data_IF_301979282543
#
_entry.id   IF_301979282543
#
_cell.length_a   1.000
_cell.length_b   1.000
_cell.length_c   1.000
_cell.angle_alpha   90.00
_cell.angle_beta   90.00
_cell.angle_gamma   90.00
#
_symmetry.space_group_name_H-M   'P 1'
#
loop_
_entity.id
_entity.type
_entity.pdbx_description
1 polymer ?
#
# COMPACT_ATOMS: atom_id res chain seq x y z
N UNK A 1 -9.87 -6.40 11.64
CA UNK A 1 -10.01 -7.11 10.53
C UNK A 1 -8.82 -8.08 10.39
N UNK A 2 -7.48 -7.94 11.17
CA UNK A 2 -6.54 -8.98 10.93
C UNK A 2 -7.27 -10.44 11.26
N UNK A 3 -8.32 -10.54 12.69
CA UNK A 3 -9.10 -11.41 13.17
C UNK A 3 -8.17 -12.29 13.35
N UNK A 4 -7.22 -12.86 12.95
CA UNK A 4 -6.22 -13.76 13.44
C UNK A 4 -4.48 -13.67 13.24
N UNK A 5 -3.65 -14.85 13.78
CA UNK A 5 -1.97 -14.62 13.29
C UNK A 5 -2.22 -14.31 11.85
N UNK A 6 -2.73 -15.20 10.91
CA UNK A 6 -2.51 -15.24 9.93
C UNK A 6 -3.07 -13.76 8.94
N UNK A 7 -4.27 -13.39 9.24
CA UNK A 7 -4.51 -12.08 9.19
C UNK A 7 -3.37 -10.84 9.49
N UNK A 8 -2.85 -10.74 10.56
CA UNK A 8 -1.19 -10.36 10.59
C UNK A 8 -0.80 -10.13 10.37
N UNK A 9 -0.33 -11.48 9.53
CA UNK A 9 0.96 -11.69 8.73
C UNK A 9 0.68 -10.87 7.90
N UNK A 10 -0.32 -11.31 7.07
CA UNK A 10 -0.66 -10.58 5.88
C UNK A 10 -0.33 -9.29 5.65
N UNK A 11 -1.21 -8.34 6.82
CA UNK A 11 -0.65 -6.86 6.79
C UNK A 11 0.91 -6.82 7.25
N UNK A 12 1.82 -7.44 8.26
CA UNK A 12 2.99 -6.46 8.92
C UNK A 12 3.59 -7.07 7.84
N UNK A 13 3.81 -7.90 6.81
CA UNK A 13 4.33 -8.40 5.76
C UNK A 13 4.29 -7.57 4.67
N UNK A 14 3.12 -6.91 4.60
CA UNK A 14 2.86 -5.75 3.35
C UNK A 14 3.06 -4.49 3.81
N UNK A 15 3.45 -4.20 5.19
CA UNK A 15 3.94 -3.21 5.86
C UNK A 15 5.56 -2.97 5.80
N UNK A 16 6.32 -4.29 5.80
CA UNK A 16 7.41 -4.32 5.85
C UNK A 16 8.11 -4.50 4.45
N UNK A 17 7.13 -4.73 3.05
CA UNK A 17 7.63 -4.67 1.99
C UNK A 17 7.57 -3.12 1.56
N UNK A 18 6.33 -2.61 1.90
CA UNK A 18 6.95 -1.16 1.60
C UNK A 18 8.08 -0.39 2.33
N UNK A 19 8.22 -0.71 3.25
CA UNK A 19 10.09 -0.40 3.67
C UNK A 19 11.04 -0.85 3.32
N UNK A 20 11.28 -1.85 3.23
CA UNK A 20 12.23 -2.65 2.34
C UNK A 20 12.39 -1.81 0.60
N UNK A 21 11.06 -1.65 0.09
CA UNK A 21 10.83 -1.08 -0.84
C UNK A 21 11.38 0.23 -1.03
N UNK A 22 11.41 0.91 0.10
CA UNK A 22 11.82 2.24 0.20
C UNK A 22 10.29 3.27 -0.46
N UNK A 23 9.26 2.68 -0.27
CA UNK A 23 7.87 3.41 -1.01
C UNK A 23 7.84 4.75 -0.35
N UNK A 24 8.06 4.67 1.21
CA UNK A 24 7.63 5.77 1.79
C UNK A 24 8.90 7.18 1.49
N UNK A 25 10.15 6.57 1.14
CA UNK A 25 11.19 7.36 0.88
C UNK A 25 10.97 7.92 -0.64
N UNK A 26 10.52 7.35 -1.45
CA UNK A 26 9.60 8.09 -2.77
C UNK A 26 8.64 9.04 -2.39
N UNK A 27 7.73 8.84 -1.21
CA UNK A 27 6.82 9.63 -1.29
C UNK A 27 7.08 10.72 -0.80
N UNK A 28 7.82 10.86 0.49
CA UNK A 28 8.74 11.98 1.15
C UNK A 28 9.16 12.95 0.01
N UNK A 29 10.57 12.36 -0.70
CA UNK A 29 11.31 12.68 -1.92
C UNK A 29 10.03 13.52 -2.88
N UNK A 30 8.78 12.85 -3.23
CA UNK A 30 8.07 13.40 -3.85
C UNK A 30 6.87 15.25 -3.26
N UNK A 31 6.76 14.53 -1.76
CA UNK A 31 6.18 15.61 -1.01
C UNK A 31 7.25 17.12 -1.04
N UNK A 32 8.46 16.52 -0.69
CA UNK A 32 9.82 17.71 -0.91
C UNK A 32 9.64 18.72 -2.27
N UNK A 33 9.05 18.01 -3.27
CA UNK A 33 8.93 18.53 -4.25
C UNK A 33 7.91 19.45 -4.68
N UNK A 34 7.00 18.94 -4.21
CA UNK A 34 5.39 19.77 -3.88
C UNK A 34 5.63 20.42 -3.64
N UNK A 35 6.26 20.23 -2.14
CA UNK A 35 6.10 21.83 -1.09
C UNK A 35 7.08 22.65 -1.88
N UNK A 36 7.97 22.40 -2.46
CA UNK A 36 8.87 23.63 -2.76
C UNK A 36 8.32 24.64 -4.01
N UNK A 37 7.69 23.28 -4.84
CA UNK A 37 6.76 23.91 -6.45
C UNK A 37 5.46 24.48 -5.15
N UNK A 38 4.91 24.75 -4.88
CA UNK A 38 3.95 25.51 -3.41
C UNK A 38 4.22 26.00 -3.16
N UNK A 39 5.56 26.55 -2.58
CA UNK A 39 6.27 27.77 -1.49
C UNK A 39 6.42 28.65 -2.98
N UNK A 40 7.14 28.28 -4.07
CA UNK A 40 7.87 29.11 -5.03
C UNK A 40 6.13 29.72 -5.98
N UNK A 41 4.79 29.24 -5.60
CA UNK A 41 3.63 29.75 -6.62
C UNK A 41 3.49 30.32 -5.73
N UNK A 42 3.32 30.27 -4.02
CA UNK A 42 2.80 31.18 -2.99
C UNK A 42 3.42 32.50 -2.95
N UNK A 43 4.54 31.91 -3.65
CA UNK A 43 5.25 33.92 -3.27
C UNK A 43 5.00 34.32 -4.63
N UNK A 44 4.89 33.85 -5.97
CA UNK A 44 4.59 34.18 -7.07
C UNK A 44 3.26 34.70 -7.34
N UNK A 45 1.94 34.55 -6.50
CA UNK A 45 0.61 34.13 -6.65
C UNK A 45 0.23 34.78 -5.81
N UNK A 46 0.57 34.67 -4.48
CA UNK A 46 -0.01 34.97 -2.94
C UNK A 46 -0.76 33.81 -2.49
N UNK A 47 -0.89 32.96 -3.07
CA UNK A 47 -1.73 31.95 -2.19
C UNK A 47 -0.74 31.36 -0.82
N UNK A 48 -1.74 31.11 0.22
CA UNK A 48 -1.00 30.65 1.32
C UNK A 48 -0.16 29.29 1.12
N UNK A 49 0.50 28.82 1.62
CA UNK A 49 1.67 28.17 2.01
C UNK A 49 1.28 26.72 2.22
N UNK A 50 0.31 27.36 3.42
CA UNK A 50 -0.66 26.20 4.38
C UNK A 50 -1.93 25.20 3.07
N UNK A 51 -2.16 25.95 2.51
CA UNK A 51 -3.36 25.17 1.33
C UNK A 51 -2.82 24.36 0.72
N UNK A 52 -1.50 24.14 0.31
CA UNK A 52 -0.75 23.75 -0.44
C UNK A 52 0.14 22.71 0.16
N UNK A 53 0.64 22.63 1.55
CA UNK A 53 1.08 21.77 2.17
C UNK A 53 -0.10 20.56 2.49
N UNK A 54 -1.58 21.36 3.27
CA UNK A 54 -2.37 19.96 3.22
C UNK A 54 -2.76 19.22 2.28
N UNK A 55 -2.62 20.02 0.90
CA UNK A 55 -3.36 18.87 -0.33
C UNK A 55 -2.03 18.23 -0.36
N UNK A 56 -0.81 18.43 -0.67
CA UNK A 56 0.32 17.54 -0.89
C UNK A 56 0.24 16.75 0.34
N UNK A 57 0.06 16.54 1.19
CA UNK A 57 -0.11 15.97 3.09
C UNK A 57 -1.54 14.88 2.25
N UNK A 58 -2.49 15.23 1.91
CA UNK A 58 -3.33 14.09 1.43
C UNK A 58 -3.17 13.49 0.02
N UNK A 59 -2.32 13.84 -0.97
CA UNK A 59 -2.59 13.14 -1.91
C UNK A 59 -1.41 12.40 -1.26
N UNK A 60 0.01 12.34 -0.69
CA UNK A 60 1.28 11.42 -0.20
C UNK A 60 0.21 10.64 0.55
N UNK A 61 -0.84 10.42 1.70
CA UNK A 61 -1.19 9.61 2.35
C UNK A 61 -1.45 8.20 1.42
N UNK A 62 -1.92 8.43 0.76
CA UNK A 62 -1.87 6.87 -1.06
C UNK A 62 -0.71 7.33 -1.54
N UNK A 63 -0.41 5.46 -1.18
CA UNK A 63 0.38 4.43 -1.94
C UNK A 63 0.41 4.69 -3.44
N UNK A 64 0.75 4.41 -4.21
CA UNK A 64 0.03 4.05 -5.89
C UNK A 64 0.00 2.99 -6.06
N UNK A 65 -0.62 2.20 -7.23
CA UNK A 65 -0.95 0.80 -7.47
C UNK A 65 0.27 0.26 -7.82
N UNK A 66 1.01 0.60 -8.28
CA UNK A 66 2.54 0.18 -8.33
C UNK A 66 3.46 -0.43 -7.28
N UNK A 67 3.35 0.66 -6.44
CA UNK A 67 3.61 0.62 -5.14
C UNK A 67 2.60 -0.23 -4.44
N UNK A 68 1.65 -0.30 -4.42
CA UNK A 68 1.13 -1.87 -3.73
C UNK A 68 0.88 -2.95 -4.04
N UNK A 69 0.99 -2.95 -5.32
CA UNK A 69 1.51 -4.26 -6.24
C UNK A 69 2.40 -4.98 -5.68
N UNK A 70 3.61 -4.28 -5.76
CA UNK A 70 5.25 -4.26 -5.09
C UNK A 70 4.99 -4.86 -3.95
N UNK A 71 4.34 -4.57 -2.94
CA UNK A 71 4.37 -4.88 -1.51
C UNK A 71 3.32 -5.82 -1.54
N UNK A 72 2.77 -6.02 -2.07
CA UNK A 72 1.98 -7.48 -2.43
C UNK A 72 2.85 -8.30 -2.86
N UNK A 73 3.58 -8.63 -3.62
CA UNK A 73 4.43 -9.36 -3.90
C UNK A 73 5.45 -9.73 -3.11
N UNK A 74 5.88 -8.65 -2.67
CA UNK A 74 6.89 -8.74 -1.74
C UNK A 74 6.75 -9.66 -0.65
N UNK A 75 5.45 -8.51 0.05
CA UNK A 75 4.95 -9.41 1.36
C UNK A 75 4.83 -11.05 1.54
N UNK A 76 3.90 -11.26 0.29
CA UNK A 76 3.61 -12.86 0.29
C UNK A 76 4.60 -13.82 -0.36
N UNK A 77 6.02 -13.06 -0.70
CA UNK A 77 7.49 -14.08 -0.32
C UNK A 77 7.68 -14.02 1.17
N UNK A 78 7.48 -13.03 1.16
CA UNK A 78 7.48 -12.83 3.18
C UNK A 78 7.15 -14.00 4.25
N UNK A 79 5.57 -14.20 3.49
CA UNK A 79 5.01 -14.99 4.36
C UNK A 79 5.35 -16.59 4.12
N UNK A 80 5.52 -16.42 2.74
CA UNK A 80 6.49 -17.86 2.57
C UNK A 80 7.29 -18.59 2.86
N UNK A 81 8.41 -17.47 3.28
CA UNK A 81 9.22 -17.66 4.05
C UNK A 81 9.77 -17.70 5.60
N UNK A 82 8.40 -16.84 5.97
CA UNK A 82 8.36 -17.00 7.35
C UNK A 82 7.28 -18.37 7.88
N UNK A 83 7.01 -18.98 7.01
CA UNK A 83 6.22 -20.28 7.23
C UNK A 83 4.40 -20.41 7.15
N UNK A 84 4.08 -19.03 6.88
CA UNK A 84 2.94 -18.69 6.80
C UNK A 84 2.25 -19.10 5.48
N UNK A 85 0.62 -19.04 5.41
CA UNK A 85 0.36 -19.67 4.18
C UNK A 85 -0.29 -18.26 3.39
N UNK A 86 0.29 -18.07 2.46
CA UNK A 86 0.32 -17.08 1.54
C UNK A 86 -1.30 -16.70 1.10
N UNK A 87 -1.89 -18.01 0.43
CA UNK A 87 -3.13 -17.65 0.15
C UNK A 87 -3.69 -17.49 0.65
N UNK A 88 -3.61 -17.31 2.59
CA UNK A 88 -4.27 -16.75 3.45
C UNK A 88 -4.74 -14.93 2.67
N UNK A 89 -3.90 -14.31 2.31
CA UNK A 89 -3.34 -13.19 1.75
C UNK A 89 -4.97 -12.65 0.59
N UNK A 90 -5.27 -13.73 -0.35
CA UNK A 90 -6.04 -13.57 -0.99
C UNK A 90 -7.79 -13.18 -0.33
N UNK A 91 -7.54 -14.06 0.72
CA UNK A 91 -9.16 -14.26 1.42
C UNK A 91 -9.00 -12.90 2.32
N UNK A 92 -7.66 -12.24 3.39
CA UNK A 92 -7.66 -11.27 3.91
C UNK A 92 -8.57 -9.92 2.55
N UNK A 93 -8.04 -10.00 1.58
CA UNK A 93 -7.81 -8.75 0.78
C UNK A 93 -9.19 -8.69 0.31
N UNK A 94 -9.87 -10.10 -0.49
CA UNK A 94 -11.06 -10.33 -0.68
C UNK A 94 -12.45 -9.58 0.35
N UNK A 95 -11.83 -10.12 1.74
CA UNK A 95 -12.49 -9.38 3.31
C UNK A 95 -12.59 -7.86 3.62
N UNK A 96 -11.22 -7.23 3.41
CA UNK A 96 -11.12 -6.27 2.99
C UNK A 96 -12.07 -5.22 2.15
N UNK A 97 -12.17 -5.73 0.57
CA UNK A 97 -12.82 -5.15 -0.02
C UNK A 97 -14.36 -5.30 0.31
N UNK A 98 -15.05 -6.32 0.55
CA UNK A 98 -16.48 -6.10 1.31
C UNK A 98 -16.79 -5.20 2.08
N UNK A 99 -15.81 -5.17 3.39
CA UNK A 99 -15.77 -4.22 4.43
C UNK A 99 -15.66 -2.37 3.73
N UNK A 100 -14.95 -2.53 2.39
CA UNK A 100 -14.60 -1.00 1.98
C UNK A 100 -16.01 -0.77 1.25
N UNK A 101 -16.98 -1.39 1.09
CA UNK A 101 -18.13 -1.11 1.15
C UNK A 101 -19.60 -0.70 1.76
N UNK A 102 -19.02 -0.14 3.25
CA UNK A 102 -20.05 -0.52 3.77
C UNK A 102 -19.79 0.79 4.89
N UNK A 103 -20.81 1.45 5.82
CA UNK A 103 -20.53 3.14 6.27
C UNK A 103 -19.18 3.03 7.18
N UNK A 104 -18.63 1.79 7.61
CA UNK A 104 -17.22 1.98 8.44
C UNK A 104 -15.85 1.32 7.02
N UNK A 105 -15.34 1.86 6.49
CA UNK A 105 -14.48 0.74 5.60
C UNK A 105 -13.03 1.48 6.71
N UNK A 106 -12.09 0.06 6.87
CA UNK A 106 -11.14 0.41 7.33
C UNK A 106 -10.29 1.36 7.19
N UNK A 107 -9.67 2.16 8.07
CA UNK A 107 -8.90 3.39 8.04
C UNK A 107 -7.58 2.76 7.20
N UNK A 108 -7.56 1.66 7.41
CA UNK A 108 -5.92 0.67 6.67
C UNK A 108 -6.01 1.25 5.06
N UNK A 109 -7.77 1.21 4.27
CA UNK A 109 -7.92 1.04 2.80
C UNK A 109 -7.83 2.76 2.53
N UNK A 110 -7.61 3.98 3.48
CA UNK A 110 -7.20 5.24 3.08
C UNK A 110 -5.86 5.76 2.36
N UNK A 111 -4.77 4.59 3.27
CA UNK A 111 -3.43 4.72 2.46
C UNK A 111 -3.33 3.12 1.60
N UNK A 112 -3.84 2.69 1.82
CA UNK A 112 -3.43 1.35 1.09
C UNK A 112 -5.22 0.46 0.26
N UNK A 113 -5.52 1.78 -0.79
CA UNK A 113 -6.18 1.30 -2.32
C UNK A 113 -6.38 -0.07 -2.59
N UNK A 114 -7.98 -0.54 -2.02
CA UNK A 114 -7.88 -1.97 -2.39
C UNK A 114 -9.31 -2.13 -3.78
N UNK A 115 -9.14 -2.86 -4.60
CA UNK A 115 -9.90 -3.28 -5.94
C UNK A 115 -9.70 -4.27 -6.46
N UNK A 116 -10.67 -4.96 -7.06
CA UNK A 116 -10.73 -6.12 -7.84
C UNK A 116 -9.06 -6.12 -8.74
N UNK A 117 -8.99 -5.16 -9.35
CA UNK A 117 -7.32 -5.57 -9.87
C UNK A 117 -6.39 -6.22 -9.55
N UNK A 118 -6.11 -5.31 -8.04
CA UNK A 118 -5.29 -5.93 -6.88
C UNK A 118 -5.64 -7.01 -6.38
N UNK A 119 -6.41 -7.69 -6.18
CA UNK A 119 -7.01 -8.97 -5.88
C UNK A 119 -6.63 -10.20 -7.21
N UNK A 120 -7.06 -9.63 -8.10
CA UNK A 120 -6.72 -10.54 -9.50
C UNK A 120 -5.29 -10.43 -9.76
N UNK A 121 -4.58 -9.36 -9.35
CA UNK A 121 -2.54 -9.47 -9.58
C UNK A 121 -2.13 -10.67 -8.35
N UNK A 122 -2.93 -10.42 -7.05
CA UNK A 122 -2.35 -11.17 -5.80
C UNK A 122 -2.40 -13.06 -6.46
N UNK A 123 -3.95 -13.36 -6.82
CA UNK A 123 -4.02 -14.50 -7.76
C UNK A 123 -3.27 -14.81 -8.44
N UNK A 124 -2.41 -14.29 -9.73
CA UNK A 124 -1.91 -14.20 -10.95
C UNK A 124 -0.61 -14.48 -9.94
N UNK A 125 -0.35 -13.76 -9.47
CA UNK A 125 1.03 -13.68 -8.67
C UNK A 125 1.55 -15.11 -8.03
N UNK A 126 0.32 -15.61 -7.00
CA UNK A 126 0.55 -17.12 -6.30
C UNK A 126 0.67 -17.95 -7.28
N UNK A 127 0.30 -17.57 -8.55
CA UNK A 127 0.28 -19.11 -9.57
C UNK A 127 1.39 -18.94 -10.68
N UNK A 128 2.52 -17.69 -10.39
CA UNK A 128 3.39 -17.39 -11.04
C UNK A 128 4.75 -18.46 -10.70
N UNK A 129 5.17 -18.75 -11.98
CA UNK A 129 7.01 -18.95 -11.79
C UNK A 129 7.77 -18.74 -10.82
N UNK A 130 8.23 -17.25 -10.67
CA UNK A 130 8.42 -16.37 -9.95
C UNK A 130 7.75 -16.71 -8.41
N UNK A 131 7.09 -16.95 -7.77
CA UNK A 131 6.55 -17.15 -6.97
C UNK A 131 6.28 -18.74 -6.37
N UNK A 132 6.41 -19.57 -7.03
CA UNK A 132 6.59 -21.05 -6.91
C UNK A 132 8.30 -21.23 -6.69
N UNK A 133 9.10 -20.51 -7.37
CA UNK A 133 10.42 -20.74 -7.03
C UNK A 133 11.45 -20.21 -5.92
N UNK A 134 10.34 -19.75 -5.03
CA UNK A 134 10.82 -19.10 -3.92
C UNK A 134 10.90 -20.00 -2.86
N UNK A 135 11.95 -20.42 -2.29
CA UNK A 135 12.43 -21.41 -1.06
C UNK A 135 11.65 -20.91 0.27
N UNK A 136 11.19 -22.21 1.10
CA UNK A 136 10.81 -21.50 2.39
C UNK A 136 12.72 -21.12 3.03
#
# INVERSE_FOLDING_TARGET
YTQNEQGLAVVMSHEIAHAIAQHSREQQSQSMIQNGVGALLGAAFGVPQELYGSASNLIMLNYSRTQETEADELGLIFMKIAGYNPNYALTFWQRMAKASGGKQSPEFLSTHPNDQTRINNIKRFLQSEKFKSVSK
#
